data_IF_821269300364
#
_entry.id   IF_821269300364
#
_cell.length_a   1.000
_cell.length_b   1.000
_cell.length_c   1.000
_cell.angle_alpha   90.00
_cell.angle_beta   90.00
_cell.angle_gamma   90.00
#
_symmetry.space_group_name_H-M   'P 1'
#
loop_
_entity.id
_entity.type
_entity.pdbx_description
1 polymer ?
#
# COMPACT_ATOMS: atom_id res chain seq x y z
N UNK A 1 13.24 -14.63 8.86
CA UNK A 1 12.27 -14.29 7.67
C UNK A 1 12.51 -14.94 6.61
N UNK A 2 11.54 -15.84 5.07
CA UNK A 2 12.50 -16.21 4.23
C UNK A 2 13.03 -15.04 3.38
N UNK A 3 14.33 -15.49 3.01
CA UNK A 3 15.60 -14.67 1.98
C UNK A 3 14.60 -15.21 0.76
N UNK A 4 14.48 -15.82 0.50
CA UNK A 4 14.19 -15.79 -0.74
C UNK A 4 12.54 -15.35 -1.28
N UNK A 5 11.79 -14.82 -0.48
CA UNK A 5 10.50 -14.04 -0.54
C UNK A 5 10.70 -12.77 -0.32
N UNK A 6 12.16 -12.40 0.09
CA UNK A 6 12.70 -10.79 0.06
C UNK A 6 12.91 -10.40 -1.23
N UNK A 7 14.15 -11.07 -1.50
CA UNK A 7 15.15 -11.26 -2.89
C UNK A 7 13.65 -10.84 -4.55
N UNK A 8 13.06 -12.21 -4.26
CA UNK A 8 12.01 -12.38 -5.53
C UNK A 8 11.01 -11.00 -5.51
N UNK A 9 10.80 -10.83 -4.19
CA UNK A 9 9.80 -9.37 -4.38
C UNK A 9 10.91 -7.94 -4.84
N UNK A 10 11.76 -8.02 -3.92
CA UNK A 10 12.72 -6.79 -4.14
C UNK A 10 12.54 -6.61 -5.99
N UNK A 11 13.17 -7.54 -6.81
CA UNK A 11 13.37 -8.10 -7.52
C UNK A 11 12.37 -7.68 -8.55
N UNK A 12 10.59 -8.60 -8.38
CA UNK A 12 9.78 -7.77 -9.24
C UNK A 12 9.46 -6.56 -8.99
N UNK A 13 9.61 -5.67 -7.88
CA UNK A 13 9.35 -4.46 -7.61
C UNK A 13 10.06 -3.20 -8.20
N UNK A 14 11.50 -3.44 -8.51
CA UNK A 14 12.50 -3.29 -9.62
C UNK A 14 12.15 -3.51 -10.80
N UNK A 15 12.26 -4.78 -10.99
CA UNK A 15 11.93 -4.91 -12.46
C UNK A 15 10.48 -4.06 -12.97
N UNK A 16 9.54 -4.06 -12.34
CA UNK A 16 8.17 -3.22 -12.57
C UNK A 16 8.50 -1.65 -12.15
N UNK A 17 9.39 -1.34 -11.64
CA UNK A 17 9.61 0.31 -11.75
C UNK A 17 10.63 0.84 -13.23
N UNK A 18 11.28 -0.30 -13.43
CA UNK A 18 11.92 -0.39 -14.56
C UNK A 18 11.20 -0.34 -15.74
N UNK A 19 10.23 -1.58 -16.07
CA UNK A 19 9.10 -1.51 -16.84
C UNK A 19 7.78 -0.39 -17.17
N UNK A 20 8.24 0.31 -15.98
CA UNK A 20 7.44 1.63 -15.81
C UNK A 20 7.98 2.46 -16.16
N UNK A 21 9.04 2.79 -16.20
CA UNK A 21 10.09 3.64 -17.01
C UNK A 21 10.26 3.43 -18.45
N UNK A 22 10.34 2.74 -18.81
CA UNK A 22 10.77 2.68 -19.92
C UNK A 22 8.99 2.54 -20.85
N UNK A 23 8.41 1.65 -20.06
CA UNK A 23 6.88 2.07 -20.66
C UNK A 23 6.31 3.55 -20.89
N UNK A 24 7.05 4.76 -19.89
CA UNK A 24 6.74 6.02 -20.02
C UNK A 24 6.87 6.47 -21.45
N UNK A 25 8.55 6.01 -21.82
CA UNK A 25 8.77 5.87 -23.38
C UNK A 25 7.68 5.56 -24.53
N UNK A 26 7.95 4.14 -24.17
CA UNK A 26 6.92 3.43 -24.87
C UNK A 26 5.97 3.27 -24.71
N UNK A 27 5.03 3.04 -25.28
CA UNK A 27 3.56 3.08 -24.90
C UNK A 27 3.02 1.52 -25.39
N UNK A 28 3.80 0.74 -26.50
CA UNK A 28 3.54 -0.66 -26.47
C UNK A 28 4.30 -1.47 -25.44
N UNK A 29 5.54 -0.85 -24.23
CA UNK A 29 6.31 -1.60 -23.50
C UNK A 29 5.22 -1.36 -22.06
N UNK A 30 4.39 -0.48 -22.06
CA UNK A 30 3.61 -0.29 -20.84
C UNK A 30 2.34 -0.82 -21.34
N UNK A 31 1.92 -1.68 -22.61
CA UNK A 31 1.01 -1.92 -23.02
C UNK A 31 1.04 -3.57 -22.59
N UNK A 32 2.01 -3.72 -23.44
CA UNK A 32 2.65 -5.36 -22.98
C UNK A 32 2.74 -5.62 -21.55
N UNK A 33 3.50 -4.96 -21.37
CA UNK A 33 3.60 -4.67 -18.98
C UNK A 33 2.26 -5.15 -18.64
N UNK A 34 0.82 -4.30 -18.80
CA UNK A 34 -0.44 -4.29 -18.15
C UNK A 34 -0.82 -5.72 -18.49
N UNK A 35 -1.02 -5.85 -19.60
CA UNK A 35 -1.56 -7.01 -19.94
C UNK A 35 -0.60 -8.77 -19.63
N UNK A 36 0.77 -8.51 -19.68
CA UNK A 36 1.35 -9.41 -18.85
C UNK A 36 1.09 -9.93 -17.52
N UNK A 37 1.74 -9.00 -16.79
CA UNK A 37 0.85 -8.61 -15.96
C UNK A 37 -0.89 -9.10 -15.11
N UNK A 38 -1.74 -8.80 -15.60
CA UNK A 38 -2.98 -9.24 -15.91
C UNK A 38 -3.25 -10.65 -16.06
N UNK A 39 -2.57 -11.14 -16.59
CA UNK A 39 -2.84 -12.37 -17.49
C UNK A 39 -2.01 -13.51 -15.87
N UNK A 40 -0.88 -13.34 -15.55
CA UNK A 40 -0.32 -13.75 -14.83
C UNK A 40 -1.05 -13.68 -13.24
N UNK A 41 -1.15 -12.33 -13.22
CA UNK A 41 -2.25 -12.40 -11.76
C UNK A 41 -3.52 -13.13 -12.15
N UNK A 42 -4.33 -13.28 -13.28
CA UNK A 42 -5.36 -14.38 -13.32
C UNK A 42 -5.14 -15.95 -13.08
N UNK A 43 -3.48 -16.33 -14.06
CA UNK A 43 -3.34 -17.57 -14.19
C UNK A 43 -3.25 -18.08 -12.43
N UNK A 44 -2.50 -16.90 -11.91
CA UNK A 44 -1.62 -17.75 -10.48
C UNK A 44 -2.91 -17.32 -9.52
N UNK A 45 -4.06 -16.67 -9.56
CA UNK A 45 -5.37 -16.14 -9.10
C UNK A 45 -6.09 -17.61 -9.05
N UNK A 46 -6.10 -18.13 -10.10
CA UNK A 46 -6.71 -19.42 -10.43
C UNK A 46 -6.13 -20.63 -9.96
N UNK A 47 -5.22 -20.90 -9.81
CA UNK A 47 -4.40 -21.71 -9.22
C UNK A 47 -4.28 -21.63 -7.56
N UNK A 48 -3.85 -20.00 -7.15
CA UNK A 48 -4.05 -19.96 -5.68
C UNK A 48 -4.63 -18.79 -5.37
N UNK A 49 -5.65 -18.17 -5.44
CA UNK A 49 -6.17 -16.97 -4.73
C UNK A 49 -4.55 -16.20 -4.19
N UNK A 50 -4.35 -16.46 -3.23
CA UNK A 50 -2.82 -16.12 -2.59
C UNK A 50 -2.31 -15.18 -3.03
N UNK A 51 -1.50 -15.90 -4.35
CA UNK A 51 -0.67 -15.15 -5.15
C UNK A 51 -0.94 -14.01 -5.44
N UNK A 52 -2.05 -14.17 -6.24
CA UNK A 52 -2.81 -13.07 -7.33
C UNK A 52 -2.87 -11.85 -5.88
N UNK A 53 -3.56 -11.85 -4.52
CA UNK A 53 -3.55 -11.25 -3.36
C UNK A 53 -2.00 -10.24 -3.31
N UNK A 54 -1.39 -11.29 -3.00
CA UNK A 54 -0.04 -11.05 -2.82
C UNK A 54 0.82 -9.86 -4.35
N UNK A 55 0.38 -9.87 -5.45
CA UNK A 55 0.32 -9.17 -6.11
C UNK A 55 0.26 -7.64 -6.57
N UNK A 56 -1.85 -7.90 -5.97
CA UNK A 56 -2.46 -7.17 -6.20
C UNK A 56 -1.95 -6.07 -4.55
N UNK A 57 -1.74 -6.58 -3.52
CA UNK A 57 -1.07 -5.91 -1.91
C UNK A 57 0.48 -5.33 -2.28
N UNK A 58 1.15 -5.70 -3.24
CA UNK A 58 2.48 -5.14 -3.74
C UNK A 58 2.45 -4.06 -4.86
N UNK A 59 1.14 -3.89 -5.84
CA UNK A 59 1.01 -3.24 -6.33
C UNK A 59 0.40 -2.06 -5.47
N UNK A 60 -0.03 -2.19 -4.73
CA UNK A 60 -1.64 -0.80 -3.84
C UNK A 60 -0.21 -0.31 -2.91
N UNK A 61 0.99 -1.02 -2.44
CA UNK A 61 2.26 -0.68 -1.53
C UNK A 61 2.65 0.24 -2.60
N UNK A 62 3.55 0.05 -3.68
CA UNK A 62 4.14 1.09 -4.62
C UNK A 62 3.53 1.54 -5.54
N UNK A 63 2.70 1.15 -5.86
CA UNK A 63 1.99 2.09 -7.20
C UNK A 63 1.16 3.12 -7.16
N UNK A 64 0.79 4.03 -5.70
CA UNK A 64 0.33 4.92 -5.34
C UNK A 64 -0.42 5.34 -5.75
N UNK A 65 -1.38 5.43 -7.20
CA UNK A 65 -2.56 6.14 -7.69
C UNK A 65 -2.67 4.86 -8.63
N UNK A 66 -1.95 4.23 -9.43
CA UNK A 66 -1.77 2.68 -9.28
C UNK A 66 -1.62 2.62 -10.90
N UNK A 67 -1.36 3.87 -11.44
CA UNK A 67 -0.77 4.13 -13.43
C UNK A 67 0.38 3.78 -13.23
N UNK A 68 1.23 2.94 -12.62
CA UNK A 68 2.64 2.14 -13.39
C UNK A 68 2.29 1.72 -14.36
N UNK A 69 1.46 0.83 -14.82
CA UNK A 69 0.88 0.54 -16.43
C UNK A 69 -0.66 0.62 -16.51
N UNK A 70 -1.47 0.86 -17.48
CA UNK A 70 -2.27 1.58 -17.32
C UNK A 70 -2.92 0.75 -18.98
N UNK A 71 -3.75 0.56 -19.47
CA UNK A 71 -4.47 0.23 -20.54
C UNK A 71 -5.42 1.65 -21.48
N UNK A 72 -5.01 2.60 -22.23
CA UNK A 72 -5.49 3.65 -22.52
C UNK A 72 -6.54 3.51 -23.91
N UNK A 73 -7.37 3.61 -24.33
CA UNK A 73 -8.09 3.87 -25.49
C UNK A 73 -9.30 4.69 -25.37
N UNK A 74 -9.69 5.32 -26.90
CA UNK A 74 -10.39 5.95 -27.39
C UNK A 74 -10.58 7.25 -26.06
N UNK A 75 -10.03 7.42 -24.89
CA UNK A 75 -9.87 8.53 -23.92
C UNK A 75 -10.62 7.78 -22.62
N UNK A 76 -10.75 6.44 -22.50
CA UNK A 76 -10.75 5.60 -21.26
C UNK A 76 -9.45 5.16 -21.25
N UNK A 77 -9.14 5.40 -20.09
CA UNK A 77 -7.64 5.01 -19.07
C UNK A 77 -7.70 3.67 -17.75
N UNK A 78 -7.57 2.50 -18.13
CA UNK A 78 -7.96 1.43 -16.75
C UNK A 78 -6.51 1.42 -16.43
N UNK A 79 -6.40 1.38 -15.14
CA UNK A 79 -5.14 1.29 -13.94
C UNK A 79 -5.12 0.20 -14.10
N UNK A 80 -4.01 -0.55 -14.16
CA UNK A 80 -3.26 -1.90 -13.49
C UNK A 80 -4.07 -2.05 -12.01
N UNK A 81 -3.85 -1.58 -11.10
CA UNK A 81 -4.71 -1.29 -10.00
C UNK A 81 -6.21 -1.94 -10.26
N UNK A 82 -6.99 -1.56 -10.93
CA UNK A 82 -8.51 -1.35 -10.74
C UNK A 82 -8.64 -2.80 -11.39
N UNK A 83 -7.44 -3.33 -12.38
CA UNK A 83 -7.68 -4.23 -12.89
C UNK A 83 -7.63 -5.54 -12.02
N UNK A 84 -6.18 -5.44 -11.61
CA UNK A 84 -5.64 -6.74 -10.48
C UNK A 84 -7.04 -6.33 -9.57
N UNK A 85 -7.56 -5.50 -8.93
CA UNK A 85 -8.47 -5.42 -8.15
C UNK A 85 -9.55 -6.43 -9.06
N UNK A 86 -10.18 -6.14 -9.68
CA UNK A 86 -11.32 -6.54 -10.58
C UNK A 86 -10.90 -8.30 -10.91
N UNK A 87 -10.06 -8.70 -11.05
CA UNK A 87 -9.58 -10.03 -11.23
C UNK A 87 -9.71 -10.92 -9.90
N UNK A 88 -8.97 -10.38 -8.62
CA UNK A 88 -9.03 -10.81 -7.57
C UNK A 88 -10.57 -11.18 -7.16
N UNK A 89 -11.62 -9.84 -7.35
CA UNK A 89 -12.89 -10.18 -6.52
C UNK A 89 -13.45 -11.00 -7.76
N UNK A 90 -13.44 -11.50 -8.61
CA UNK A 90 -13.83 -12.21 -10.01
C UNK A 90 -13.86 -13.75 -9.43
N UNK A 91 -12.20 -13.51 -9.47
CA UNK A 91 -11.87 -15.34 -8.83
C UNK A 91 -12.31 -15.54 -7.56
N UNK A 92 -12.24 -15.05 -6.66
CA UNK A 92 -12.58 -15.50 -5.22
C UNK A 92 -14.20 -15.02 -5.34
N UNK A 93 -14.93 -14.37 -6.06
CA UNK A 93 -16.42 -14.44 -5.58
C UNK A 93 -17.10 -16.09 -6.68
N UNK A 94 -16.07 -16.26 -7.90
CA UNK A 94 -16.43 -18.18 -8.42
C UNK A 94 -15.80 -18.66 -7.61
N UNK A 95 -15.25 -18.43 -6.70
CA UNK A 95 -14.56 -19.43 -6.23
C UNK A 95 -16.09 -19.79 -4.57
N UNK A 96 -16.53 -18.37 -4.51
CA UNK A 96 -17.26 -18.42 -3.09
C UNK A 96 -18.70 -19.21 -3.51
N UNK A 97 -19.08 -18.81 -5.41
CA UNK A 97 -19.91 -19.08 -5.34
C UNK A 97 -19.96 -20.59 -6.04
N UNK A 98 -19.37 -21.34 -6.15
CA UNK A 98 -18.78 -22.46 -6.78
C UNK A 98 -19.19 -23.05 -5.62
N UNK A 99 -18.13 -22.85 -4.07
CA UNK A 99 -18.47 -23.73 -2.60
C UNK A 99 -19.98 -23.51 -2.38
N UNK A 100 -20.55 -22.31 -2.52
CA UNK A 100 -21.75 -22.36 -2.30
C UNK A 100 -23.10 -23.64 -3.02
N UNK A 101 -22.29 -23.31 -4.20
CA UNK A 101 -23.15 -24.83 -5.27
C UNK A 101 -23.19 -25.73 -4.60
N UNK A 102 -21.84 -26.63 -4.15
CA UNK A 102 -21.41 -27.14 -3.77
C UNK A 102 -22.08 -27.86 -2.24
N UNK A 103 -22.01 -26.90 -1.67
CA UNK A 103 -22.02 -26.98 0.11
C UNK A 103 -23.36 -26.43 0.52
N UNK A 104 -24.13 -25.74 -0.51
CA UNK A 104 -25.09 -25.15 0.09
C UNK A 104 -25.25 -23.93 1.29
N UNK A 105 -24.14 -23.77 1.57
CA UNK A 105 -23.63 -22.84 2.91
C UNK A 105 -22.50 -21.84 2.16
N UNK A 106 -23.20 -20.40 2.49
CA UNK A 106 -22.70 -19.45 2.23
C UNK A 106 -21.10 -19.04 3.37
N UNK A 107 -19.93 -19.47 3.42
CA UNK A 107 -19.18 -19.51 4.63
C UNK A 107 -18.14 -18.41 4.52
N UNK A 108 -18.55 -17.29 4.67
CA UNK A 108 -17.86 -15.54 4.70
C UNK A 108 -17.47 -16.02 6.24
N UNK A 109 -16.41 -15.81 6.47
CA UNK A 109 -15.74 -16.12 7.91
C UNK A 109 -15.53 -14.32 8.29
N UNK A 110 -15.54 -13.80 7.05
CA UNK A 110 -15.47 -12.13 7.88
C UNK A 110 -16.95 -12.05 8.14
N UNK A 111 -17.94 -12.17 8.06
CA UNK A 111 -19.03 -12.07 8.95
C UNK A 111 -19.51 -12.50 10.38
N UNK A 112 -18.35 -13.65 10.53
CA UNK A 112 -18.24 -13.64 12.06
C UNK A 112 -17.02 -13.17 12.85
N UNK A 113 -16.60 -12.23 12.30
CA UNK A 113 -15.43 -11.47 12.72
C UNK A 113 -15.94 -10.12 13.57
N UNK A 114 -15.15 -9.99 14.73
CA UNK A 114 -15.39 -9.02 15.23
C UNK A 114 -15.22 -7.37 14.69
N UNK A 115 -14.63 -7.53 13.16
CA UNK A 115 -14.28 -6.67 12.61
C UNK A 115 -15.72 -6.18 11.65
N UNK A 116 -16.59 -6.96 11.44
CA UNK A 116 -17.93 -6.78 10.57
C UNK A 116 -18.45 -5.57 10.88
N UNK A 117 -19.16 -5.34 12.68
CA UNK A 117 -19.89 -3.99 12.98
C UNK A 117 -19.06 -2.56 12.40
N UNK A 118 -17.45 -3.07 12.46
CA UNK A 118 -16.79 -1.33 11.98
C UNK A 118 -16.98 -1.30 10.04
N UNK A 119 -16.90 -2.48 9.29
CA UNK A 119 -17.50 -2.40 8.17
C UNK A 119 -18.77 -2.33 7.78
N UNK A 120 -19.59 -2.59 8.78
CA UNK A 120 -20.99 -2.18 8.58
C UNK A 120 -21.28 -0.43 8.81
N UNK A 121 -20.76 -0.30 9.48
CA UNK A 121 -20.77 1.23 10.07
C UNK A 121 -20.13 1.79 8.75
N UNK A 122 -18.77 1.55 8.42
CA UNK A 122 -18.41 2.65 7.32
C UNK A 122 -19.16 2.24 5.96
N UNK A 123 -20.15 1.24 5.64
CA UNK A 123 -20.55 1.27 4.64
C UNK A 123 -22.16 1.76 4.82
N UNK A 124 -22.76 2.52 5.73
CA UNK A 124 -23.22 3.18 6.18
C UNK A 124 -23.32 4.61 5.68
N UNK A 125 -21.94 5.49 6.06
CA UNK A 125 -21.51 6.41 5.87
C UNK A 125 -21.15 6.45 4.41
N UNK A 126 -20.48 5.24 3.67
CA UNK A 126 -20.35 5.49 2.42
C UNK A 126 -21.91 5.46 1.55
N UNK A 127 -22.70 4.80 1.67
CA UNK A 127 -24.04 5.04 1.01
C UNK A 127 -24.84 5.96 1.72
N UNK A 128 -24.88 6.75 2.59
CA UNK A 128 -25.12 8.04 3.05
C UNK A 128 -24.87 8.89 2.01
N UNK A 129 -23.02 9.23 2.42
CA UNK A 129 -22.34 10.26 0.96
C UNK A 129 -23.11 10.13 -0.29
N UNK A 130 -23.19 8.73 -0.89
CA UNK A 130 -24.02 8.43 -1.90
C UNK A 130 -25.19 8.85 -2.08
N UNK A 131 -25.99 8.58 -1.16
CA UNK A 131 -27.62 8.70 -1.36
C UNK A 131 -27.13 10.61 -1.44
N UNK A 132 -27.00 11.40 -0.31
CA UNK A 132 -26.77 12.84 0.01
C UNK A 132 -26.25 13.51 -1.70
N UNK A 133 -24.76 12.71 -2.06
CA UNK A 133 -24.25 13.27 -3.37
C UNK A 133 -25.51 13.40 -4.51
N UNK A 134 -26.22 12.14 -4.72
CA UNK A 134 -27.26 12.08 -5.37
C UNK A 134 -28.98 13.32 -5.55
N UNK A 135 -28.58 13.62 -3.94
CA UNK A 135 -29.86 14.38 -3.63
C UNK A 135 -29.41 15.84 -4.24
N UNK A 136 -28.42 15.99 -4.07
CA UNK A 136 -27.78 17.60 -4.28
C UNK A 136 -27.44 17.44 -5.79
N UNK A 137 -28.35 16.85 -6.85
CA UNK A 137 -28.53 16.95 -7.80
C UNK A 137 -26.93 16.71 -8.45
N UNK A 138 -25.55 15.79 -8.02
CA UNK A 138 -24.20 15.84 -8.80
C UNK A 138 -24.56 15.22 -9.80
N UNK A 139 -23.10 14.96 -10.89
CA UNK A 139 -23.55 14.11 -11.68
C UNK A 139 -23.25 12.59 -11.40
N UNK A 140 -23.90 11.67 -12.02
CA UNK A 140 -24.24 10.18 -11.44
C UNK A 140 -22.55 9.70 -11.73
N UNK A 141 -21.86 10.28 -12.23
CA UNK A 141 -20.18 10.11 -12.99
C UNK A 141 -19.58 10.54 -11.73
N UNK A 142 -19.62 11.14 -11.02
CA UNK A 142 -19.23 12.38 -10.16
C UNK A 142 -19.04 11.48 -8.69
N UNK A 143 -20.31 11.07 -8.30
CA UNK A 143 -21.01 10.51 -7.05
C UNK A 143 -20.30 8.87 -7.33
N UNK A 144 -20.26 8.66 -8.60
CA UNK A 144 -19.62 7.40 -8.58
C UNK A 144 -17.72 7.00 -8.93
N UNK A 145 -17.72 8.18 -9.42
CA UNK A 145 -15.97 8.15 -9.18
C UNK A 145 -15.92 8.49 -7.63
N UNK A 146 -16.53 9.11 -6.51
CA UNK A 146 -16.18 9.25 -5.35
C UNK A 146 -16.27 7.83 -4.40
N UNK A 147 -17.41 7.18 -5.29
CA UNK A 147 -17.84 5.94 -4.50
C UNK A 147 -16.69 4.50 -4.75
N UNK A 148 -16.39 4.65 -5.66
CA UNK A 148 -15.41 3.62 -6.42
C UNK A 148 -14.25 3.56 -5.64
N UNK A 149 -13.63 5.00 -4.74
CA UNK A 149 -12.25 4.74 -4.26
C UNK A 149 -12.70 4.01 -2.65
N UNK A 150 -14.08 3.82 -2.48
CA UNK A 150 -14.36 2.99 -0.91
C UNK A 150 -14.97 1.48 -1.69
N UNK A 151 -14.47 0.88 -2.50
CA UNK A 151 -14.82 -0.61 -3.66
C UNK A 151 -13.54 -1.57 -2.86
N UNK A 152 -12.33 -0.41 -3.00
CA UNK A 152 -11.21 -1.09 -2.45
C UNK A 152 -11.13 -2.05 -1.15
N UNK A 153 -12.47 -0.99 -0.23
CA UNK A 153 -12.34 -1.60 1.08
C UNK A 153 -13.00 -3.53 1.10
N UNK A 154 -13.80 -4.08 -0.41
CA UNK A 154 -14.15 -5.00 -0.64
C UNK A 154 -12.84 -6.41 -0.80
N UNK A 155 -12.27 -6.07 -0.54
CA UNK A 155 -10.73 -6.65 -0.56
C UNK A 155 -10.69 -7.32 0.63
N UNK A 156 -11.35 -6.89 2.16
CA UNK A 156 -11.72 -8.07 3.09
C UNK A 156 -11.78 -9.21 3.17
N UNK A 157 -12.76 -9.47 2.27
CA UNK A 157 -13.40 -10.65 1.84
C UNK A 157 -12.40 -11.32 1.35
N UNK A 158 -11.51 -11.18 0.15
CA UNK A 158 -10.19 -12.02 -0.18
C UNK A 158 -9.59 -12.45 0.77
N UNK A 159 -9.16 -11.20 1.43
CA UNK A 159 -8.01 -11.12 2.40
C UNK A 159 -8.28 -12.36 3.51
N UNK A 160 -9.61 -12.42 3.97
CA UNK A 160 -9.85 -13.00 5.44
C UNK A 160 -10.15 -14.70 4.88
N UNK A 161 -10.54 -14.67 3.16
CA UNK A 161 -10.35 -16.16 3.02
C UNK A 161 -9.22 -16.87 2.84
N UNK A 162 -8.25 -16.30 2.75
CA UNK A 162 -6.78 -16.31 2.45
C UNK A 162 -5.45 -16.32 3.89
N UNK A 163 -6.16 -15.55 4.26
CA UNK A 163 -5.21 -14.97 5.70
C UNK A 163 -5.31 -16.49 6.84
N UNK A 164 -6.23 -17.41 6.37
CA UNK A 164 -6.06 -18.33 7.75
C UNK A 164 -4.97 -19.04 8.41
N UNK A 165 -4.10 -18.97 7.70
CA UNK A 165 -2.92 -19.85 8.11
C UNK A 165 -1.64 -18.76 8.52
N UNK A 166 -0.92 -19.00 9.60
CA UNK A 166 0.18 -18.18 9.99
C UNK A 166 1.30 -17.92 9.19
N UNK A 167 1.64 -18.94 8.28
CA UNK A 167 2.33 -18.90 6.80
C UNK A 167 2.35 -17.66 6.01
N UNK A 168 0.79 -17.41 5.16
CA UNK A 168 0.37 -16.38 4.62
C UNK A 168 0.47 -15.47 5.00
N UNK A 169 0.49 -15.27 6.82
CA UNK A 169 0.29 -13.66 7.31
C UNK A 169 2.24 -13.59 7.60
N UNK A 170 3.07 -14.51 7.93
CA UNK A 170 4.16 -14.15 7.32
C UNK A 170 5.04 -13.62 6.58
N UNK A 171 4.13 -14.39 5.01
CA UNK A 171 4.92 -13.79 3.75
C UNK A 171 4.37 -12.77 3.50
N UNK A 172 2.97 -11.90 3.75
CA UNK A 172 2.23 -10.68 3.62
C UNK A 172 3.26 -9.94 4.50
N UNK A 173 3.72 -9.97 5.43
CA UNK A 173 4.28 -8.98 6.41
C UNK A 173 5.54 -9.12 5.69
N UNK A 174 6.62 -9.82 5.29
CA UNK A 174 7.14 -9.60 3.92
C UNK A 174 7.09 -8.88 3.20
N UNK A 175 6.37 -9.33 2.13
CA UNK A 175 5.59 -8.17 1.53
C UNK A 175 5.86 -6.89 1.75
N UNK A 176 4.75 -6.71 2.94
CA UNK A 176 5.17 -4.88 3.23
C UNK A 176 5.98 -4.77 3.72
N UNK A 177 7.00 -5.35 4.61
CA UNK A 177 8.32 -4.51 5.11
C UNK A 177 8.94 -4.37 3.79
N UNK A 178 9.23 -5.35 2.95
CA UNK A 178 10.00 -5.30 1.69
C UNK A 178 9.65 -4.04 0.47
N UNK A 179 8.29 -3.90 0.76
CA UNK A 179 7.49 -2.83 -0.34
C UNK A 179 8.25 -1.23 0.62
N UNK A 180 7.79 -1.19 1.83
CA UNK A 180 8.06 0.13 2.68
C UNK A 180 9.80 0.09 2.86
N UNK A 181 10.58 -0.57 2.83
CA UNK A 181 11.70 -0.61 2.19
C UNK A 181 12.54 -0.24 0.96
N UNK A 182 11.49 -0.57 0.12
CA UNK A 182 12.02 0.05 -1.28
C UNK A 182 11.31 1.84 -1.62
N UNK A 183 10.03 1.89 -1.08
CA UNK A 183 9.48 3.14 -0.77
C UNK A 183 10.71 4.01 -0.35
N UNK A 184 11.35 3.62 0.77
CA UNK A 184 11.89 4.85 1.58
C UNK A 184 13.22 5.02 0.51
N UNK A 185 13.77 3.77 0.36
CA UNK A 185 14.99 3.99 -0.37
C UNK A 185 14.92 4.89 -1.71
N UNK A 186 14.03 4.38 -2.56
CA UNK A 186 13.29 5.39 -3.70
C UNK A 186 13.27 6.86 -3.39
N UNK A 187 12.41 7.45 -2.18
CA UNK A 187 12.56 8.45 -1.68
C UNK A 187 13.89 8.79 -1.75
N UNK A 188 14.50 8.52 -0.73
CA UNK A 188 16.35 9.21 -0.24
C UNK A 188 17.27 9.35 -1.78
N UNK A 189 16.99 8.50 -2.90
CA UNK A 189 17.43 8.40 -4.10
C UNK A 189 16.82 9.64 -4.89
N UNK A 190 15.77 9.81 -4.93
CA UNK A 190 15.05 10.70 -5.67
C UNK A 190 15.91 12.26 -4.85
N UNK A 191 15.01 12.32 -3.28
CA UNK A 191 15.99 13.20 -2.86
C UNK A 191 17.17 13.72 -3.02
N UNK A 192 17.96 12.91 -3.23
CA UNK A 192 19.32 13.14 -3.70
C UNK A 192 19.28 13.73 -5.03
N UNK A 193 18.95 12.67 -5.95
CA UNK A 193 18.84 13.49 -7.16
C UNK A 193 18.82 14.80 -7.56
N UNK A 194 17.10 14.79 -7.03
CA UNK A 194 16.75 16.47 -6.93
C UNK A 194 17.67 17.37 -6.33
N UNK A 195 18.21 17.61 -5.15
CA UNK A 195 18.57 18.07 -4.52
C UNK A 195 20.43 18.44 -5.21
N UNK A 196 20.87 17.67 -5.91
CA UNK A 196 21.99 17.98 -6.17
C UNK A 196 22.19 18.33 -8.28
N UNK A 197 20.74 18.32 -8.07
CA UNK A 197 20.44 19.08 -9.92
C UNK A 197 21.56 18.21 -10.67
N UNK A 198 21.33 16.64 -10.61
CA UNK A 198 21.83 15.38 -11.93
C UNK A 198 21.07 15.79 -13.06
N UNK A 199 21.75 16.49 -13.74
CA UNK A 199 20.99 16.95 -15.01
C UNK A 199 20.07 16.15 -15.87
N UNK A 200 21.25 15.75 -16.36
CA UNK A 200 20.69 14.83 -17.89
C UNK A 200 19.27 14.25 -17.82
N UNK A 201 18.98 13.32 -16.46
CA UNK A 201 17.93 12.87 -16.36
C UNK A 201 16.92 13.22 -15.74
N UNK A 202 16.94 14.37 -14.87
CA UNK A 202 15.89 15.17 -13.87
C UNK A 202 14.37 15.15 -14.74
N UNK A 203 14.37 15.69 -16.05
CA UNK A 203 13.61 15.86 -15.78
C UNK A 203 12.39 14.75 -16.40
N UNK A 204 13.04 14.03 -17.29
CA UNK A 204 12.64 12.40 -17.42
C UNK A 204 12.26 11.74 -16.45
N UNK A 205 13.08 11.75 -15.18
CA UNK A 205 12.80 11.37 -13.98
C UNK A 205 11.47 12.10 -13.33
N UNK A 206 11.68 13.03 -13.08
CA UNK A 206 10.27 14.00 -12.84
C UNK A 206 8.73 13.48 -13.29
N UNK A 207 9.32 13.48 -14.81
CA UNK A 207 7.56 13.79 -15.81
C UNK A 207 7.31 12.04 -15.38
N UNK A 208 8.36 11.00 -15.61
CA UNK A 208 7.73 9.92 -15.12
C UNK A 208 6.51 9.54 -13.80
N UNK A 209 7.71 10.07 -12.80
CA UNK A 209 6.82 10.33 -11.73
C UNK A 209 5.62 11.08 -11.26
N UNK A 210 5.50 11.91 -12.29
CA UNK A 210 4.23 12.78 -12.27
C UNK A 210 3.22 12.48 -13.20
N UNK A 211 3.38 12.12 -14.14
CA UNK A 211 2.58 11.73 -15.15
C UNK A 211 1.87 9.98 -14.68
N UNK A 212 2.91 9.00 -14.50
CA UNK A 212 2.28 7.90 -13.55
C UNK A 212 1.43 8.16 -12.72
N UNK A 213 1.63 9.19 -11.79
CA UNK A 213 0.99 9.38 -10.48
C UNK A 213 1.54 8.60 -9.51
N UNK A 214 3.01 8.78 -9.47
CA UNK A 214 3.24 7.38 -8.61
C UNK A 214 3.67 8.81 -7.02
N UNK A 215 4.42 10.13 -7.11
CA UNK A 215 4.67 11.26 -6.63
C UNK A 215 4.47 12.37 -6.99
N UNK A 216 5.01 13.64 -6.06
CA UNK A 216 5.36 14.84 -6.53
C UNK A 216 6.36 15.15 -6.38
N UNK A 217 7.18 16.14 -6.59
CA UNK A 217 8.32 16.38 -6.21
C UNK A 217 8.19 17.68 -6.24
N UNK A 218 8.81 18.81 -5.53
CA UNK A 218 8.69 19.95 -5.10
C UNK A 218 10.05 20.60 -4.27
N UNK A 219 10.66 21.70 -4.97
CA UNK A 219 11.73 22.45 -4.58
C UNK A 219 10.88 23.42 -3.73
N UNK A 220 11.71 22.88 -1.98
CA UNK A 220 10.97 23.87 -1.07
C UNK A 220 11.85 24.85 -0.84
N UNK A 221 13.45 24.54 -0.88
CA UNK A 221 14.28 25.91 -0.70
C UNK A 221 15.55 25.34 -1.72
N UNK A 222 16.37 26.08 -1.85
CA UNK A 222 17.32 25.72 -2.45
C UNK A 222 18.37 24.46 -1.98
N UNK A 223 18.81 23.35 -2.70
CA UNK A 223 19.42 22.36 -2.38
C UNK A 223 18.56 21.66 -1.36
N UNK A 224 17.02 21.49 -1.45
CA UNK A 224 16.20 20.44 -1.15
C UNK A 224 15.20 20.06 -1.78
N UNK A 225 14.52 19.17 -1.97
CA UNK A 225 13.56 18.99 -2.87
C UNK A 225 12.66 17.74 -1.73
N UNK A 226 11.99 17.99 -1.93
CA UNK A 226 10.52 17.38 -1.13
C UNK A 226 10.12 16.48 -1.97
N UNK A 227 9.30 15.12 -1.86
CA UNK A 227 9.53 13.96 -2.44
C UNK A 227 8.30 13.46 -1.67
N UNK A 228 7.22 13.50 -2.39
CA UNK A 228 5.98 13.30 -1.55
C UNK A 228 5.50 11.98 -2.44
N UNK A 229 4.66 10.57 -1.72
CA UNK A 229 4.30 9.48 -2.23
C UNK A 229 2.84 9.22 -1.72
N UNK A 230 1.81 8.90 -2.18
CA UNK A 230 0.68 8.54 -1.75
C UNK A 230 0.84 7.68 -0.48
N UNK A 231 1.51 7.13 -1.20
CA UNK A 231 2.16 5.01 -0.85
C UNK A 231 2.74 5.44 0.59
N UNK A 232 3.38 6.55 0.77
CA UNK A 232 4.15 7.41 2.08
C UNK A 232 3.16 6.68 3.14
N UNK A 233 1.94 6.70 2.96
CA UNK A 233 1.24 6.68 4.31
C UNK A 233 0.95 5.32 4.84
N UNK A 234 2.08 3.68 4.10
CA UNK A 234 2.30 2.88 4.65
C UNK A 234 3.29 2.84 4.82
N UNK A 235 4.48 4.17 4.91
CA UNK A 235 5.59 4.02 5.42
C UNK A 235 5.52 4.65 6.94
N UNK A 236 4.47 4.84 6.91
CA UNK A 236 4.09 6.04 9.03
C UNK A 236 3.19 4.77 9.34
N UNK A 237 2.44 4.09 8.79
CA UNK A 237 1.94 3.01 9.32
C UNK A 237 3.28 2.01 9.68
N UNK A 238 4.22 1.16 9.11
CA UNK A 238 5.03 0.74 9.24
C UNK A 238 6.35 1.39 10.59
N UNK A 239 6.04 2.29 10.32
CA UNK A 239 6.53 3.43 11.23
C UNK A 239 6.38 2.68 12.40
N UNK A 240 4.85 3.15 12.84
CA UNK A 240 4.51 3.38 13.96
C UNK A 240 4.24 1.61 14.54
N UNK A 241 4.16 0.55 13.41
CA UNK A 241 3.94 -0.65 14.09
C UNK A 241 5.22 -1.22 14.61
N UNK A 242 6.80 -0.87 13.89
CA UNK A 242 8.06 -1.14 14.52
C UNK A 242 8.09 -0.55 16.00
N UNK A 243 7.78 0.86 16.15
CA UNK A 243 7.97 1.87 17.23
C UNK A 243 7.35 0.51 18.28
N UNK A 244 5.62 0.25 18.70
CA UNK A 244 5.60 -0.02 19.13
C UNK A 244 5.76 -1.84 19.38
N UNK A 245 6.57 -2.49 18.54
CA UNK A 245 7.57 -3.53 18.53
C UNK A 245 8.36 -3.63 19.59
N UNK A 246 9.82 -2.45 19.27
CA UNK A 246 10.57 -2.08 19.69
C UNK A 246 10.18 -1.82 21.73
N UNK A 247 9.21 -0.85 21.79
CA UNK A 247 8.54 -0.53 23.36
C UNK A 247 8.29 -1.52 23.71
N UNK A 248 7.70 -2.86 23.49
CA UNK A 248 7.16 -3.98 23.56
C UNK A 248 8.34 -4.47 23.97
N UNK A 249 9.43 -4.90 23.61
CA UNK A 249 10.60 -5.24 23.87
C UNK A 249 11.75 -5.03 24.91
N UNK A 250 11.47 -3.49 24.41
CA UNK A 250 12.31 -2.31 25.67
C UNK A 250 11.48 -2.67 27.22
N UNK A 251 10.17 -2.91 26.88
CA UNK A 251 9.93 -2.96 28.01
C UNK A 251 9.92 -4.38 29.05
N UNK A 252 10.00 -5.42 27.87
CA UNK A 252 10.46 -6.68 28.58
C UNK A 252 11.56 -6.95 29.12
N UNK A 253 12.48 -5.97 28.55
CA UNK A 253 13.99 -6.44 28.61
C UNK A 253 14.38 -7.79 27.86
N UNK A 254 13.81 -7.77 26.92
CA UNK A 254 14.06 -9.54 25.44
C UNK A 254 15.15 -8.24 24.95
N UNK A 255 15.73 -7.32 24.59
CA UNK A 255 16.38 -6.57 23.28
C UNK A 255 17.61 -7.50 23.40
N UNK A 256 17.99 -7.58 21.65
CA UNK A 256 18.49 -8.65 20.73
C UNK A 256 19.70 -7.62 20.13
N UNK A 257 20.75 -8.76 19.57
CA UNK A 257 21.22 -8.01 18.62
C UNK A 257 20.83 -7.54 17.19
N UNK A 258 19.41 -8.89 16.80
CA UNK A 258 18.55 -8.99 15.75
C UNK A 258 17.77 -7.60 15.94
N UNK A 259 17.37 -6.93 17.14
CA UNK A 259 16.77 -5.90 16.96
C UNK A 259 16.92 -4.51 16.80
N UNK A 260 18.94 -4.46 15.94
CA UNK A 260 19.13 -3.46 16.00
C UNK A 260 18.78 -2.88 14.26
N UNK A 261 17.85 -3.96 13.93
CA UNK A 261 17.61 -4.04 12.26
C UNK A 261 16.38 -3.29 12.09
N UNK A 262 15.46 -3.61 13.33
CA UNK A 262 14.27 -2.80 13.88
C UNK A 262 14.74 -0.84 14.04
N UNK A 263 15.90 -0.94 14.63
CA UNK A 263 15.84 0.31 14.66
C UNK A 263 16.54 1.51 13.45
N UNK A 264 17.50 0.41 12.18
CA UNK A 264 17.65 0.86 11.31
C UNK A 264 16.20 1.15 10.19
N UNK A 265 15.09 -0.24 10.07
CA UNK A 265 14.16 0.25 9.38
C UNK A 265 13.30 1.45 10.68
N UNK A 266 13.48 1.65 11.48
CA UNK A 266 12.52 2.88 12.49
C UNK A 266 13.61 4.42 11.54
N UNK A 267 14.42 4.32 11.41
CA UNK A 267 15.62 5.64 10.98
C UNK A 267 15.12 5.76 9.67
N UNK A 268 15.10 4.57 8.99
CA UNK A 268 14.61 4.85 7.47
C UNK A 268 13.68 5.10 7.26
N UNK A 269 12.49 4.73 7.61
CA UNK A 269 10.53 5.18 7.76
C UNK A 269 10.78 6.51 8.08
N UNK A 270 11.46 7.11 9.32
CA UNK A 270 11.02 8.11 9.70
C UNK A 270 12.14 9.03 8.66
N UNK A 271 13.27 9.30 8.08
CA UNK A 271 13.59 9.72 7.13
C UNK A 271 12.67 9.93 5.87
N UNK A 272 11.91 8.69 5.28
CA UNK A 272 10.96 8.85 4.28
C UNK A 272 9.96 9.82 4.83
N UNK A 273 9.30 10.10 6.12
CA UNK A 273 8.46 10.96 5.92
C UNK A 273 8.71 12.08 6.65
N UNK A 274 10.30 12.56 7.13
CA UNK A 274 10.63 13.83 6.83
C UNK A 274 11.04 14.58 6.01
N UNK A 275 11.58 13.84 4.60
CA UNK A 275 11.71 13.83 3.00
C UNK A 275 10.64 14.45 2.76
N UNK A 276 9.41 14.08 2.95
CA UNK A 276 7.85 13.93 2.38
C UNK A 276 7.27 15.14 2.49
N UNK A 277 8.28 15.78 3.49
CA UNK A 277 7.69 16.93 4.44
C UNK A 277 5.83 17.56 3.59
N UNK A 278 5.15 16.15 4.42
CA UNK A 278 3.44 16.68 4.49
C UNK A 278 3.22 16.56 5.51
N UNK A 279 2.48 18.03 5.61
CA UNK A 279 1.47 18.51 6.95
C UNK A 279 0.96 17.38 7.38
N UNK A 280 -0.15 16.31 6.93
CA UNK A 280 -0.38 15.43 7.08
C UNK A 280 0.49 14.38 7.76
N UNK A 281 1.47 14.08 7.35
CA UNK A 281 1.91 12.81 8.11
C UNK A 281 2.77 13.34 9.02
N UNK A 282 3.03 14.72 9.09
CA UNK A 282 3.60 15.42 10.50
C UNK A 282 2.70 15.37 11.56
N UNK A 283 1.17 15.81 11.09
CA UNK A 283 0.18 15.81 12.28
C UNK A 283 0.05 14.30 12.55
N UNK A 284 0.04 13.07 11.81
CA UNK A 284 -0.03 11.76 12.01
C UNK A 284 0.97 10.93 12.99
N UNK A 285 2.39 11.76 12.69
CA UNK A 285 3.57 11.21 13.69
C UNK A 285 3.35 11.97 14.84
N UNK A 286 2.60 13.44 15.29
CA UNK A 286 2.40 13.90 16.17
C UNK A 286 1.51 13.38 17.36
N UNK A 287 -0.12 12.71 16.28
CA UNK A 287 -1.09 12.32 17.12
C UNK A 287 -0.69 10.71 17.47
N UNK A 288 0.15 10.39 16.29
CA UNK A 288 0.16 8.51 16.60
C UNK A 288 1.64 8.73 18.07
N UNK A 289 2.35 9.74 17.92
CA UNK A 289 3.54 9.46 18.55
C UNK A 289 2.78 9.78 20.45
N UNK A 290 1.79 10.81 20.35
CA UNK A 290 1.02 11.37 21.38
C UNK A 290 0.32 9.85 21.91
N UNK A 291 -0.60 9.29 21.25
CA UNK A 291 -1.29 7.95 21.56
C UNK A 291 -0.01 6.77 22.00
N UNK A 292 1.00 6.63 21.53
CA UNK A 292 2.03 5.90 21.97
C UNK A 292 2.40 6.17 23.22
N UNK A 293 2.48 7.54 23.47
CA UNK A 293 2.89 7.98 24.94
C UNK A 293 2.16 7.43 26.03
N UNK A 294 0.69 7.98 25.75
CA UNK A 294 -0.32 7.60 26.72
C UNK A 294 -0.29 6.08 26.82
N UNK A 295 -0.51 4.81 25.90
CA UNK A 295 -0.43 3.64 26.13
C UNK A 295 0.85 3.26 27.19
N UNK A 296 1.75 3.80 26.78
CA UNK A 296 2.98 3.70 27.69
C UNK A 296 2.96 4.18 29.03
N UNK A 297 2.24 5.29 29.16
CA UNK A 297 1.89 5.52 30.90
C UNK A 297 0.74 4.48 31.51
N UNK A 298 -0.40 4.44 30.78
CA UNK A 298 -1.74 4.05 31.19
C UNK A 298 -1.17 2.73 31.19
N UNK A 299 -0.93 2.07 29.97
CA UNK A 299 -0.92 0.52 30.21
C UNK A 299 0.17 -0.13 30.79
N UNK A 300 1.43 0.41 31.05
CA UNK A 300 2.76 -0.03 31.12
C UNK A 300 3.38 0.32 32.01
N UNK A 301 2.62 1.54 32.80
CA UNK A 301 2.80 2.10 34.36
C UNK A 301 4.56 2.34 33.95
N UNK A 302 4.86 3.16 33.10
CA UNK A 302 6.22 3.23 33.19
C UNK A 302 6.40 4.83 34.01
N UNK A 303 7.26 4.72 35.23
CA UNK A 303 7.25 5.74 35.81
C UNK A 303 8.52 6.86 35.44
N UNK A 304 7.91 7.45 34.94
CA UNK A 304 8.66 8.83 34.30
C UNK A 304 9.58 9.21 35.27
N UNK A 305 9.45 8.92 36.57
CA UNK A 305 10.86 9.56 37.28
C UNK A 305 11.97 8.61 37.48
N UNK A 306 12.13 7.29 36.60
CA UNK A 306 13.34 6.73 36.09
C UNK A 306 13.97 7.02 34.88
N UNK A 307 13.61 7.81 34.27
CA UNK A 307 14.08 8.50 33.02
C UNK A 307 14.81 10.18 33.93
#
# INVERSE_FOLDING_TARGET
MNHKIIKNTIFFIVLAEILSFLGYYYQLINFIAFFIIAILTLILSLYKLKYGLYILLTELLIGSFGYLFYFENHGLKISIRITLWLIIMSVWLAVAIIKLAKTKKLELDFFRSSYFYYFVALAIFIIWGMINGFLQNNLSSNVFFDANNWFYFLLVFPIFSVLRTDDNLKIIKQIFLTALCWLSIKTIVLAYIFSHNFGFFILDIYLWIRRSGVGEITNVVPGFSRIFMQSHIFVLIGFFILLFYLLKLTLTQTIRRRDSICFLLIILFLSTIIISFSRSFWLGLAAGGLFIWLIAIFKLKINLKKF
#
